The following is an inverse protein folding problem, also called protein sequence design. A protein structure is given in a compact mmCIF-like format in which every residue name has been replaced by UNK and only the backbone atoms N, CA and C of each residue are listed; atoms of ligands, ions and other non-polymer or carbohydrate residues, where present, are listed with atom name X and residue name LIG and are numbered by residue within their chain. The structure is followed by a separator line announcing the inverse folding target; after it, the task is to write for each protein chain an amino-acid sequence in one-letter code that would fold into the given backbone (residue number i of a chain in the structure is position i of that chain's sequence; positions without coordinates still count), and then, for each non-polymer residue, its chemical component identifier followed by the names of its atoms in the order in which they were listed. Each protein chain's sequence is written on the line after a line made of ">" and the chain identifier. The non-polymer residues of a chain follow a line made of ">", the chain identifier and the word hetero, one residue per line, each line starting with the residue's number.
data_IF_938324969453
#
_entry.id   IF_938324969453
#
_cell.length_a   1.000
_cell.length_b   1.000
_cell.length_c   1.000
_cell.angle_alpha   90.00
_cell.angle_beta   90.00
_cell.angle_gamma   90.00
#
_symmetry.space_group_name_H-M   'P 1'
#
loop_
_entity.id
_entity.type
_entity.pdbx_description
1 polymer ?
#
# COMPACT_ATOMS: atom_id res chain seq x y z
N UNK A 1 -8.94 -0.22 -12.57
CA UNK A 1 -8.22 0.77 -12.86
C UNK A 1 -6.62 0.83 -12.04
N UNK A 2 -5.91 0.96 -12.04
CA UNK A 2 -4.56 1.04 -11.56
C UNK A 2 -4.51 2.18 -10.26
N UNK A 3 -3.30 1.80 -9.91
CA UNK A 3 -2.51 2.50 -8.79
C UNK A 3 -1.69 3.16 -9.56
N UNK A 4 -1.28 4.38 -9.31
CA UNK A 4 0.04 4.78 -9.70
C UNK A 4 1.22 5.24 -8.40
N UNK A 5 2.55 4.93 -8.97
CA UNK A 5 3.12 4.73 -8.14
C UNK A 5 3.42 5.55 -6.96
N UNK A 6 2.46 6.97 -7.25
CA UNK A 6 2.65 7.90 -6.04
C UNK A 6 1.53 7.67 -4.94
N UNK A 7 0.45 6.99 -5.63
CA UNK A 7 -0.79 6.72 -4.77
C UNK A 7 -0.13 5.18 -3.95
N UNK A 8 0.37 4.27 -4.52
CA UNK A 8 0.68 3.32 -4.07
C UNK A 8 1.50 3.29 -2.95
N UNK A 9 2.45 4.58 -3.20
CA UNK A 9 3.38 4.55 -2.23
C UNK A 9 2.43 5.43 -0.39
N UNK A 10 2.11 6.02 -1.34
CA UNK A 10 1.02 6.49 -0.04
C UNK A 10 0.27 5.77 0.19
N UNK A 11 -0.58 4.63 -0.06
CA UNK A 11 -1.27 4.05 0.57
C UNK A 11 -0.62 2.52 0.97
N UNK A 12 0.91 2.37 0.61
CA UNK A 12 0.88 1.08 1.27
C UNK A 12 2.09 1.82 2.25
N UNK A 13 2.17 2.60 2.57
CA UNK A 13 3.67 3.47 3.12
C UNK A 13 4.74 3.06 2.60
N UNK A 14 4.78 2.63 1.73
CA UNK A 14 6.40 2.35 1.02
C UNK A 14 7.01 4.06 0.20
N UNK A 15 8.53 4.07 0.17
CA UNK A 15 8.94 5.17 -0.85
C UNK A 15 8.87 5.01 -2.15
N UNK A 16 8.70 5.79 -2.95
CA UNK A 16 8.58 5.62 -4.04
C UNK A 16 10.33 5.15 -4.60
N UNK A 17 10.87 5.50 -4.21
CA UNK A 17 12.73 4.87 -4.24
C UNK A 17 12.46 2.97 -3.64
N UNK A 18 11.62 2.28 -2.40
CA UNK A 18 11.60 0.99 -2.38
C UNK A 18 10.63 0.46 -3.22
N UNK A 19 9.53 1.47 -4.00
CA UNK A 19 9.03 0.72 -5.33
C UNK A 19 9.46 0.33 -6.41
N UNK A 20 10.43 1.29 -6.46
CA UNK A 20 11.76 1.38 -8.15
C UNK A 20 12.45 0.37 -7.90
N UNK A 21 12.91 -0.01 -6.18
CA UNK A 21 14.00 -1.36 -5.99
C UNK A 21 12.84 -2.54 -5.67
N UNK A 22 11.99 -2.26 -5.04
CA UNK A 22 11.09 -4.02 -4.88
C UNK A 22 10.96 -4.45 -6.30
N UNK A 23 10.09 -3.67 -7.53
CA UNK A 23 9.78 -4.23 -8.79
C UNK A 23 10.94 -4.64 -9.51
N UNK A 24 12.12 -4.51 -9.06
CA UNK A 24 13.49 -4.86 -10.04
C UNK A 24 14.06 -6.10 -8.85
N UNK A 25 14.54 -6.99 -9.77
CA UNK A 25 15.82 -8.21 -9.62
C UNK A 25 16.81 -7.80 -9.06
N UNK A 26 17.34 -8.24 -8.36
CA UNK A 26 18.21 -7.91 -7.10
C UNK A 26 19.62 -9.15 -6.73
N UNK A 27 20.03 -9.29 -7.88
CA UNK A 27 20.96 -10.57 -7.31
C UNK A 27 20.48 -11.64 -8.00
N UNK A 28 20.87 -12.53 -7.09
CA UNK A 28 20.31 -14.13 -7.00
C UNK A 28 18.84 -14.01 -6.52
N UNK A 29 18.16 -12.66 -6.27
CA UNK A 29 16.65 -12.78 -5.24
C UNK A 29 16.00 -12.03 -6.31
N UNK A 30 15.04 -12.56 -7.01
CA UNK A 30 13.98 -12.56 -7.63
C UNK A 30 13.81 -11.08 -7.11
N UNK A 31 12.53 -10.03 -7.90
CA UNK A 31 12.17 -8.93 -7.90
C UNK A 31 11.11 -9.18 -6.14
N UNK A 32 11.08 -8.43 -5.76
CA UNK A 32 10.54 -8.78 -4.20
C UNK A 32 8.63 -8.76 -4.69
N UNK A 33 8.30 -7.52 -5.74
CA UNK A 33 7.03 -7.44 -5.68
C UNK A 33 7.04 -6.75 -7.56
N UNK A 34 5.90 -8.16 -8.51
CA UNK A 34 6.41 -7.47 -9.95
C UNK A 34 4.72 -6.93 -10.11
N UNK A 35 4.83 -5.92 -10.71
CA UNK A 35 3.34 -4.84 -10.54
C UNK A 35 2.55 -5.49 -11.57
N UNK A 36 0.90 -6.15 -11.33
CA UNK A 36 0.02 -6.91 -11.84
C UNK A 36 -0.39 -6.31 -12.69
N UNK A 37 -0.20 -5.18 -12.87
CA UNK A 37 -1.43 -4.15 -14.29
C UNK A 37 -0.14 -3.48 -15.53
N UNK A 38 0.83 -2.99 -14.84
CA UNK A 38 1.90 -2.68 -15.80
C UNK A 38 3.18 -2.62 -15.60
N UNK A 39 4.32 -3.32 -16.05
CA UNK A 39 5.75 -3.57 -15.35
C UNK A 39 6.72 -2.62 -16.35
N UNK A 40 5.89 -1.91 -17.42
CA UNK A 40 6.83 -0.68 -18.36
C UNK A 40 5.87 0.15 -17.96
N UNK A 41 7.03 1.54 -19.20
CA UNK A 41 6.01 2.96 -18.73
C UNK A 41 4.74 3.08 -19.33
N UNK A 42 3.58 3.42 -18.59
CA UNK A 42 3.35 3.66 -17.04
C UNK A 42 3.56 2.50 -16.14
N UNK A 43 4.36 3.06 -15.23
CA UNK A 43 3.79 1.67 -14.17
C UNK A 43 2.69 1.68 -13.46
N UNK A 44 2.12 0.61 -13.34
CA UNK A 44 0.97 0.41 -13.10
C UNK A 44 0.36 -0.68 -11.71
N UNK A 45 -0.24 -0.51 -10.72
CA UNK A 45 -0.26 -1.46 -9.46
C UNK A 45 -1.64 -1.78 -9.31
N UNK A 46 -2.03 -2.45 -9.05
CA UNK A 46 -2.83 -3.53 -8.71
C UNK A 46 -3.68 -2.91 -7.08
N UNK A 47 -4.93 -3.31 -6.47
CA UNK A 47 -4.47 -3.08 -5.14
C UNK A 47 -4.53 -4.31 -4.55
N UNK A 48 -4.17 -5.58 -5.25
CA UNK A 48 -3.11 -6.08 -4.39
C UNK A 48 -1.94 -6.27 -4.20
N UNK A 49 -1.59 -5.59 -5.41
CA UNK A 49 -0.11 -5.17 -5.80
C UNK A 49 0.20 -3.79 -4.24
N UNK A 50 -0.97 -3.21 -3.90
CA UNK A 50 -0.81 -2.26 -2.33
C UNK A 50 -1.04 -2.78 -1.46
N UNK A 51 -1.87 -4.38 -0.87
CA UNK A 51 -1.69 -4.77 -0.62
C UNK A 51 -0.64 -5.73 0.03
N UNK A 52 -0.31 -6.43 -0.99
CA UNK A 52 1.57 -6.94 -0.78
C UNK A 52 2.51 -6.23 -0.08
N UNK A 53 2.52 -4.81 -1.04
CA UNK A 53 3.56 -3.75 -0.75
C UNK A 53 3.61 -3.21 0.55
N UNK A 54 2.60 -3.25 1.24
CA UNK A 54 1.78 -3.10 2.75
C UNK A 54 2.26 -3.75 3.55
N UNK A 55 1.94 -5.02 3.56
CA UNK A 55 2.63 -6.02 4.14
C UNK A 55 4.35 -6.59 4.63
N UNK A 56 4.91 -6.08 2.91
CA UNK A 56 6.24 -5.76 3.25
C UNK A 56 6.51 -4.35 3.66
N UNK A 57 5.92 -3.66 3.54
CA UNK A 57 6.37 -2.49 4.63
C UNK A 57 6.34 -2.81 6.37
N UNK A 58 5.45 -3.41 6.45
CA UNK A 58 5.11 -3.84 7.98
C UNK A 58 5.90 -4.77 8.33
N UNK A 59 6.51 -5.91 7.37
CA UNK A 59 7.55 -6.86 8.03
C UNK A 59 8.80 -6.32 8.38
N UNK A 60 9.45 -4.93 7.09
CA UNK A 60 10.43 -4.11 7.04
C UNK A 60 10.74 -3.40 8.30
N UNK A 61 9.82 -3.35 9.16
CA UNK A 61 9.97 -2.52 10.60
C UNK A 61 10.45 -3.30 11.62
N UNK A 62 10.03 -4.66 11.71
CA UNK A 62 10.72 -5.90 12.25
C UNK A 62 11.93 -6.69 11.71
N UNK A 63 12.22 -6.88 10.85
CA UNK A 63 13.09 -7.48 9.89
C UNK A 63 13.67 -7.49 8.67
N UNK A 64 14.94 -7.57 8.57
CA UNK A 64 15.60 -7.48 7.17
C UNK A 64 15.12 -7.80 5.77
N UNK A 65 15.50 -6.48 4.54
CA UNK A 65 14.59 -6.83 3.38
C UNK A 65 15.06 -8.21 2.95
N UNK A 66 16.66 -8.65 3.13
CA UNK A 66 16.59 -10.13 2.89
C UNK A 66 16.45 -10.99 3.03
N UNK A 67 16.26 -10.91 4.40
CA UNK A 67 15.30 -11.98 5.47
C UNK A 67 13.53 -12.16 4.47
N UNK A 68 13.00 -11.20 4.41
CA UNK A 68 11.70 -11.16 3.14
C UNK A 68 12.52 -11.98 2.26
N UNK A 69 13.05 -11.30 1.45
CA UNK A 69 13.54 -12.14 -0.15
C UNK A 69 13.66 -13.20 0.31
N UNK A 70 14.08 -13.90 1.47
CA UNK A 70 14.60 -14.87 1.69
C UNK A 70 13.61 -16.61 1.96
N UNK A 71 12.39 -15.27 2.32
CA UNK A 71 10.89 -16.30 2.54
C UNK A 71 9.94 -16.23 1.94
N UNK A 72 10.15 -15.46 1.15
CA UNK A 72 9.24 -15.46 -0.12
C UNK A 72 9.94 -16.08 -2.10
N UNK A 73 11.18 -16.24 -1.45
CA UNK A 73 11.82 -17.45 -2.25
C UNK A 73 10.97 -19.10 -1.65
N UNK A 74 11.79 -19.03 -0.39
CA UNK A 74 10.95 -20.54 -0.02
C UNK A 74 9.45 -20.46 0.02
N UNK A 75 8.84 -19.60 0.00
CA UNK A 75 7.44 -19.34 -0.37
C UNK A 75 7.18 -20.45 -1.84
N UNK A 76 7.67 -19.61 -2.65
CA UNK A 76 7.78 -19.76 -4.22
C UNK A 76 8.33 -20.96 -4.66
N UNK A 77 9.72 -21.31 -4.27
CA UNK A 77 10.38 -22.49 -4.24
C UNK A 77 10.24 -23.55 -4.14
N UNK A 78 10.51 -23.30 -2.73
CA UNK A 78 9.91 -24.87 -2.02
C UNK A 78 8.83 -25.23 -1.79
N UNK A 79 7.73 -24.47 -1.20
CA UNK A 79 6.64 -24.82 -0.88
C UNK A 79 5.58 -25.06 -2.10
N UNK A 80 6.20 -24.28 -3.08
CA UNK A 80 5.48 -24.37 -4.78
C UNK A 80 4.56 -23.04 -4.44
N UNK A 81 3.99 -22.52 -3.77
CA UNK A 81 3.18 -21.67 -3.70
C UNK A 81 2.77 -20.35 -4.55
N UNK A 82 1.84 -20.26 -5.47
CA UNK A 82 1.68 -19.19 -6.78
C UNK A 82 0.83 -18.46 -6.84
N UNK A 83 0.40 -18.08 -5.78
CA UNK A 83 -0.80 -17.04 -5.83
C UNK A 83 -0.05 -15.69 -5.42
N UNK A 84 -0.74 -14.28 -5.47
CA UNK A 84 -0.05 -13.45 -5.56
C UNK A 84 0.38 -13.24 -3.81
N UNK A 85 0.94 -12.83 -3.65
CA UNK A 85 1.44 -11.86 -1.87
C UNK A 85 0.40 -11.80 -1.30
N UNK A 86 -0.59 -10.95 -1.76
CA UNK A 86 -1.94 -10.46 -1.00
C UNK A 86 -2.31 -11.67 -0.33
N UNK A 87 -2.79 -12.74 -1.11
CA UNK A 87 -2.98 -13.90 -0.55
C UNK A 87 -2.95 -14.90 0.77
N UNK A 88 -1.39 -14.57 0.88
CA UNK A 88 -0.71 -14.84 2.31
C UNK A 88 -0.71 -14.16 3.03
N UNK A 89 -0.56 -14.71 4.59
CA UNK A 89 -0.70 -13.80 5.57
C UNK A 89 0.68 -13.93 6.60
N UNK A 90 1.77 -12.83 5.94
CA UNK A 90 3.03 -12.94 6.66
C UNK A 90 3.19 -12.66 7.90
N UNK A 91 3.62 -13.20 8.93
CA UNK A 91 4.13 -12.76 10.44
C UNK A 91 5.11 -12.37 10.70
N UNK A 92 6.35 -11.38 10.91
CA UNK A 92 8.06 -11.49 11.45
C UNK A 92 7.44 -11.81 12.49
N UNK A 93 8.77 -12.99 13.07
CA UNK A 93 8.82 -13.24 14.30
C UNK A 93 10.08 -12.93 14.70
N UNK A 94 10.82 -13.35 15.79
CA UNK A 94 12.13 -13.00 16.23
C UNK A 94 13.37 -13.56 15.63
N UNK A 95 13.54 -14.50 14.78
CA UNK A 95 14.37 -14.67 14.00
C UNK A 95 14.03 -15.06 12.19
N UNK A 96 12.61 -15.48 12.42
CA UNK A 96 12.09 -16.02 11.15
C UNK A 96 10.53 -14.95 10.66
N UNK A 97 10.56 -15.66 9.10
CA UNK A 97 9.01 -15.07 9.32
C UNK A 97 8.19 -16.32 9.06
N UNK A 98 6.66 -16.19 9.03
CA UNK A 98 5.34 -17.18 8.96
C UNK A 98 4.42 -16.69 8.49
N UNK A 99 3.99 -17.91 7.51
CA UNK A 99 3.16 -18.11 6.57
C UNK A 99 2.04 -18.55 7.74
N UNK A 100 1.25 -17.67 7.99
CA UNK A 100 0.01 -17.80 9.00
C UNK A 100 -1.53 -18.64 7.95
N UNK A 101 -1.98 -19.55 8.15
CA UNK A 101 -3.50 -19.72 8.01
C UNK A 101 -4.53 -19.30 9.42
N UNK A 102 -5.53 -19.56 9.68
CA UNK A 102 -6.31 -19.52 10.26
C UNK A 102 -6.02 -19.90 11.73
N UNK A 103 -5.69 -20.90 11.81
CA UNK A 103 -5.66 -21.71 12.77
C UNK A 103 -3.95 -22.42 13.09
N UNK A 104 -3.18 -21.98 12.30
CA UNK A 104 -1.54 -22.70 12.48
C UNK A 104 -0.39 -21.89 11.57
N UNK A 105 0.29 -21.90 11.66
CA UNK A 105 1.64 -21.00 11.26
C UNK A 105 3.02 -22.03 10.35
N UNK A 106 2.97 -21.72 9.55
CA UNK A 106 4.35 -22.52 8.86
C UNK A 106 5.89 -21.25 8.79
N UNK A 107 6.94 -21.52 9.41
CA UNK A 107 8.53 -21.14 9.38
C UNK A 107 8.99 -20.96 8.11
N UNK A 108 8.87 -19.73 7.31
CA UNK A 108 9.22 -19.73 6.24
C UNK A 108 11.22 -19.37 5.81
N UNK A 109 11.66 -19.69 6.86
CA UNK A 109 13.21 -19.47 6.86
C UNK A 109 13.87 -21.05 7.41
N UNK A 110 13.26 -21.58 8.12
CA UNK A 110 13.53 -23.23 9.14
C UNK A 110 13.08 -24.13 8.53
N UNK A 111 11.50 -23.85 7.77
CA UNK A 111 10.99 -25.14 7.54
C UNK A 111 10.51 -26.47 8.62
N UNK A 112 10.72 -26.00 9.46
CA UNK A 112 10.52 -26.81 10.81
C UNK A 112 8.83 -25.78 11.74
N UNK A 113 7.97 -27.12 12.14
CA UNK A 113 7.47 -26.63 12.78
C UNK A 113 6.15 -25.38 12.45
N UNK A 114 4.57 -25.96 13.38
CA UNK A 114 3.80 -25.42 13.07
C UNK A 114 3.58 -24.71 15.08
N UNK A 115 3.02 -22.73 14.38
CA UNK A 115 2.94 -22.52 15.71
C UNK A 115 2.17 -21.65 15.54
N UNK A 116 1.41 -21.59 17.22
CA UNK A 116 0.18 -20.84 16.77
C UNK A 116 0.42 -19.21 17.29
N UNK A 117 -0.39 -18.45 16.32
CA UNK A 117 -0.44 -17.39 16.68
C UNK A 117 -1.34 -16.46 16.81
N UNK A 118 -0.66 -15.74 17.83
CA UNK A 118 -1.78 -14.81 18.58
C UNK A 118 -1.76 -13.47 18.42
N UNK A 119 -1.10 -12.97 17.13
CA UNK A 119 -1.04 -11.41 17.00
C UNK A 119 -0.93 -11.09 15.10
N UNK A 120 -2.45 -11.26 14.65
CA UNK A 120 -2.21 -11.08 12.90
C UNK A 120 -2.32 -9.47 13.01
N UNK A 121 -1.34 -9.49 12.42
CA UNK A 121 -0.82 -7.76 11.93
C UNK A 121 -1.92 -7.38 10.93
N UNK A 122 -2.95 -6.95 10.90
CA UNK A 122 -4.26 -6.50 10.20
C UNK A 122 -3.30 -5.24 8.88
N UNK A 123 -3.12 -5.78 8.03
CA UNK A 123 -2.20 -5.29 6.59
C UNK A 123 -2.98 -3.66 6.42
N UNK A 124 -4.77 -4.34 6.86
CA UNK A 124 -5.45 -3.03 5.88
C UNK A 124 -5.50 -1.65 7.02
N UNK A 125 -5.41 -2.01 8.16
CA UNK A 125 -5.34 -1.44 9.56
C UNK A 125 -4.54 0.36 9.10
N UNK A 126 -4.89 1.13 9.56
CA UNK A 126 -3.27 2.39 9.76
C UNK A 126 -2.44 1.75 10.59
N UNK A 127 -1.29 2.73 10.26
CA UNK A 127 -0.14 2.23 11.32
C UNK A 127 0.53 3.48 11.05
N UNK A 128 1.69 3.71 11.84
CA UNK A 128 3.12 4.18 11.76
C UNK A 128 4.04 4.21 11.11
N UNK A 129 5.04 4.87 10.28
CA UNK A 129 6.10 4.04 9.90
C UNK A 129 6.83 5.63 9.82
N UNK A 130 8.12 5.40 10.52
CA UNK A 130 9.30 6.71 10.46
C UNK A 130 8.80 7.53 10.62
N UNK A 131 7.88 7.65 11.46
CA UNK A 131 6.75 9.43 12.26
C UNK A 131 6.11 9.55 10.97
N UNK A 132 5.72 8.88 9.99
CA UNK A 132 4.68 9.43 9.29
C UNK A 132 3.21 8.63 9.59
N UNK A 133 2.28 8.80 9.51
CA UNK A 133 0.79 7.98 9.52
C UNK A 133 0.35 7.34 8.41
N UNK A 134 0.35 6.40 8.23
CA UNK A 134 0.05 5.41 6.64
C UNK A 134 -1.32 5.06 7.51
N UNK A 135 -2.30 5.98 6.58
CA UNK A 135 -4.01 5.58 6.39
C UNK A 135 -4.28 4.01 6.38
N UNK A 136 -5.65 4.05 7.16
CA UNK A 136 -5.86 2.51 6.50
C UNK A 136 -6.51 2.68 4.79
N UNK A 137 -5.90 1.66 4.71
CA UNK A 137 -6.47 1.00 3.25
C UNK A 137 -7.93 1.31 2.71
N UNK A 138 -8.41 1.32 3.09
CA UNK A 138 -10.09 0.90 2.59
C UNK A 138 -10.61 2.82 3.13
N UNK A 139 -10.61 3.31 4.04
CA UNK A 139 -10.84 4.24 4.71
C UNK A 139 -9.84 5.35 4.68
N UNK A 140 -9.22 5.95 3.61
CA UNK A 140 -7.78 6.45 4.35
C UNK A 140 -8.08 8.19 4.53
N UNK A 141 -9.97 8.22 4.62
CA UNK A 141 -10.33 9.55 5.28
C UNK A 141 -11.53 9.30 5.54
N UNK A 142 -12.50 10.17 6.73
CA UNK A 142 -14.01 9.56 7.49
C UNK A 142 -14.59 9.65 5.74
N UNK A 143 -14.39 10.92 4.88
CA UNK A 143 -15.03 10.83 3.72
C UNK A 143 -14.93 9.99 2.40
N UNK A 144 -13.45 9.45 2.23
CA UNK A 144 -12.84 8.79 1.18
C UNK A 144 -12.41 7.42 1.29
N UNK A 145 -13.06 6.41 0.82
CA UNK A 145 -13.12 5.30 0.24
C UNK A 145 -12.40 4.43 -0.63
N UNK A 146 -11.32 3.48 -0.48
CA UNK A 146 -10.73 2.81 -1.39
C UNK A 146 -11.44 0.95 -1.60
N UNK A 147 -12.35 1.24 -2.56
CA UNK A 147 -13.03 -0.44 -2.82
C UNK A 147 -12.56 -0.63 -4.55
N UNK A 148 -11.89 -2.25 -4.28
CA UNK A 148 -11.14 -2.68 -5.67
C UNK A 148 -12.80 -2.68 -6.80
N UNK A 149 -13.94 -2.89 -6.15
CA UNK A 149 -14.92 -3.21 -6.80
C UNK A 149 -15.38 -2.20 -7.54
N UNK A 150 -15.21 -0.95 -6.74
CA UNK A 150 -15.54 0.76 -7.05
C UNK A 150 -14.85 1.52 -7.88
N UNK A 151 -14.32 2.02 -8.76
CA UNK A 151 -13.49 2.56 -10.12
C UNK A 151 -11.98 1.61 -10.43
N UNK A 152 -12.50 0.15 -9.75
CA UNK A 152 -10.91 -0.65 -9.64
C UNK A 152 -9.78 -0.13 -8.04
N UNK A 153 -10.36 0.48 -7.19
CA UNK A 153 -9.94 0.74 -6.36
C UNK A 153 -9.55 2.60 -6.48
N UNK A 154 -9.65 3.15 -7.05
CA UNK A 154 -9.38 4.43 -6.95
C UNK A 154 -10.13 4.94 -5.93
N UNK A 155 -9.77 6.27 -5.00
CA UNK A 155 -9.93 6.86 -3.66
C UNK A 155 -11.19 7.84 -4.45
N UNK A 156 -12.25 7.45 -4.01
CA UNK A 156 -13.78 7.95 -3.92
C UNK A 156 -13.99 8.89 -3.06
N UNK A 157 -15.06 9.58 -3.33
CA UNK A 157 -16.26 10.29 -1.96
C UNK A 157 -17.04 8.88 -1.42
N UNK A 158 -16.99 8.77 -0.48
CA UNK A 158 -17.61 8.06 0.14
C UNK A 158 -19.02 7.80 -0.19
N UNK A 159 -19.75 6.25 -0.52
CA UNK A 159 -21.24 6.69 -1.17
C UNK A 159 -21.35 7.03 -2.83
N UNK A 160 -20.17 7.48 -3.26
CA UNK A 160 -20.23 7.84 -4.81
C UNK A 160 -19.01 7.45 -5.55
N UNK A 161 -19.43 7.79 -6.92
CA UNK A 161 -17.98 6.85 -7.81
C UNK A 161 -17.13 8.46 -8.24
N UNK A 162 -17.38 9.33 -7.46
CA UNK A 162 -16.37 10.49 -7.66
C UNK A 162 -15.09 10.47 -7.20
N UNK A 163 -14.36 10.58 -7.81
CA UNK A 163 -12.53 10.41 -7.48
C UNK A 163 -12.53 11.42 -6.86
N UNK A 164 -11.64 11.18 -5.53
CA UNK A 164 -11.24 12.24 -4.43
C UNK A 164 -10.22 13.14 -4.83
N UNK A 165 -9.57 12.92 -6.15
CA UNK A 165 -8.42 13.66 -6.63
C UNK A 165 -9.62 14.87 -7.63
N UNK A 166 -10.57 14.48 -8.41
CA UNK A 166 -11.71 15.28 -8.74
C UNK A 166 -11.87 16.43 -8.51
N UNK A 167 -12.36 16.32 -7.05
CA UNK A 167 -12.58 16.93 -5.85
C UNK A 167 -11.62 17.56 -5.30
N UNK A 168 -10.08 17.30 -5.00
CA UNK A 168 -9.25 17.72 -4.65
C UNK A 168 -8.99 19.35 -5.45
N UNK A 169 -9.17 18.70 -7.10
CA UNK A 169 -8.88 19.73 -8.01
C UNK A 169 -9.23 20.71 -8.12
N UNK A 170 -10.55 20.51 -7.91
CA UNK A 170 -11.98 22.11 -7.77
C UNK A 170 -11.61 22.52 -6.25
N UNK A 171 -11.03 22.20 -5.58
CA UNK A 171 -10.76 22.94 -4.20
C UNK A 171 -9.58 23.51 -4.16
N UNK A 172 -8.11 22.89 -4.78
CA UNK A 172 -6.64 24.05 -5.28
C UNK A 172 -7.27 24.84 -6.15
N UNK A 173 -8.15 24.92 -6.92
CA UNK A 173 -8.55 26.08 -8.10
C UNK A 173 -9.27 27.11 -7.77
N UNK A 174 -9.61 27.08 -6.36
CA UNK A 174 -10.09 27.82 -5.41
C UNK A 174 -11.72 28.27 -4.73
N UNK A 175 -12.02 27.03 -5.19
CA UNK A 175 -13.66 26.45 -5.08
C UNK A 175 -13.92 26.04 -3.84
N UNK A 176 -14.67 26.95 -2.80
CA UNK A 176 -14.48 26.65 -1.71
C UNK A 176 -15.52 25.30 -1.14
N UNK A 177 -15.13 24.68 -0.72
CA UNK A 177 -15.45 23.12 -0.12
C UNK A 177 -17.15 23.13 0.06
N UNK A 178 -17.99 24.30 0.34
CA UNK A 178 -19.42 24.36 0.61
C UNK A 178 -19.45 24.75 -1.05
N UNK A 179 -19.09 25.08 -1.76
CA UNK A 179 -19.86 25.03 -3.01
C UNK A 179 -19.70 23.60 -4.29
N UNK A 180 -18.42 22.78 -3.47
CA UNK A 180 -18.82 21.81 -4.30
C UNK A 180 -19.46 20.96 -4.65
N UNK A 181 -20.75 21.30 -3.80
CA UNK A 181 -21.86 20.43 -3.77
C UNK A 181 -22.69 21.10 -5.18
N UNK A 182 -22.48 21.92 -5.37
CA UNK A 182 -23.02 22.65 -6.84
C UNK A 182 -22.18 21.45 -8.18
N UNK A 183 -21.26 21.27 -8.68
CA UNK A 183 -20.62 20.49 -8.60
C UNK A 183 -21.04 19.31 -8.82
N UNK A 184 -21.04 18.46 -8.08
CA UNK A 184 -21.30 17.33 -7.46
C UNK A 184 -22.37 17.14 -6.21
N UNK A 185 -23.76 17.22 -6.58
CA UNK A 185 -24.49 17.12 -5.51
C UNK A 185 -24.75 15.74 -4.13
N UNK A 186 -23.86 15.13 -4.57
CA UNK A 186 -23.22 13.79 -3.43
C UNK A 186 -21.95 14.40 -2.60
N UNK A 187 -21.08 15.40 -2.60
CA UNK A 187 -20.05 16.02 -2.09
C UNK A 187 -20.39 16.66 -0.97
N UNK A 188 -20.45 16.54 -0.16
CA UNK A 188 -20.63 17.72 0.62
C UNK A 188 -19.34 18.35 0.86
N UNK A 189 -18.90 19.29 1.89
CA UNK A 189 -17.88 19.96 2.14
C UNK A 189 -16.79 19.67 3.05
N UNK A 190 -17.46 18.73 3.89
CA UNK A 190 -16.17 17.96 4.96
C UNK A 190 -15.58 16.51 3.85
N UNK A 191 -16.54 16.19 3.40
CA UNK A 191 -15.83 15.03 1.88
C UNK A 191 -15.22 15.91 1.21
N UNK A 192 -15.48 17.26 0.49
CA UNK A 192 -14.00 17.65 -0.27
C UNK A 192 -13.14 18.33 0.48
N UNK A 193 -13.00 18.79 2.32
CA UNK A 193 -12.04 18.92 2.42
C UNK A 193 -11.24 17.78 2.88
N UNK A 194 -11.78 16.84 3.20
CA UNK A 194 -11.14 15.31 3.47
C UNK A 194 -10.39 14.48 1.78
N UNK A 195 -10.90 14.99 0.79
CA UNK A 195 -10.48 14.84 -0.33
C UNK A 195 -9.14 15.79 -0.73
N UNK A 196 -9.56 16.66 -0.40
CA UNK A 196 -7.92 17.65 -0.61
C UNK A 196 -7.38 17.26 0.17
N UNK A 197 -7.12 16.95 1.34
CA UNK A 197 -6.03 16.56 2.82
C UNK A 197 -5.75 15.23 2.42
N UNK A 198 -6.63 14.68 2.08
CA UNK A 198 -5.61 13.15 1.36
C UNK A 198 -4.97 13.06 -0.20
N UNK A 199 -5.46 13.77 -0.93
CA UNK A 199 -4.71 14.37 -1.77
C UNK A 199 -3.32 14.99 -1.92
N UNK A 200 -3.38 16.28 -0.86
CA UNK A 200 -2.05 16.36 -0.11
C UNK A 200 -1.19 15.60 0.34
N UNK A 201 -1.83 14.84 0.82
CA UNK A 201 -0.98 13.53 1.80
C UNK A 201 -0.40 12.65 0.43
N UNK A 202 -0.99 12.72 -0.49
CA UNK A 202 -0.42 11.69 -1.77
C UNK A 202 0.53 12.84 -2.05
N UNK A 203 0.18 13.38 -2.93
CA UNK A 203 1.69 14.75 -2.87
C UNK A 203 2.93 14.63 -2.53
N UNK A 204 2.79 14.70 -1.13
CA UNK A 204 3.75 14.51 -0.11
C UNK A 204 4.44 13.59 -0.38
N UNK A 205 4.26 12.52 -1.36
CA UNK A 205 5.28 11.26 -1.46
C UNK A 205 6.41 11.88 -2.51
N UNK A 206 5.96 12.89 -3.46
CA UNK A 206 6.81 13.40 -4.52
C UNK A 206 7.68 14.19 -3.99
N UNK A 207 7.28 14.94 -2.77
CA UNK A 207 7.93 16.61 -2.30
C UNK A 207 8.90 15.95 -1.21
N UNK A 208 9.22 14.56 -1.50
CA UNK A 208 10.79 14.19 -0.01
C UNK A 208 11.81 13.98 -0.29
N UNK A 209 12.76 15.38 -1.61
CA UNK A 209 14.03 15.54 -2.07
C UNK A 209 14.52 15.53 -1.05
N UNK A 210 15.80 15.05 -0.15
CA UNK A 210 16.47 15.89 0.39
C UNK A 210 16.99 17.02 -0.52
N UNK A 211 17.24 18.41 -0.75
CA UNK A 211 18.05 19.09 -1.08
C UNK A 211 19.48 19.03 -0.73
N UNK A 212 20.02 18.17 -1.36
CA UNK A 212 21.66 18.41 -0.67
C UNK A 212 22.23 20.08 -0.86
N UNK A 213 22.49 20.27 0.16
CA UNK A 213 23.57 21.43 0.49
C UNK A 213 24.69 21.15 0.03
N UNK A 214 24.90 21.68 -1.70
CA UNK A 214 25.89 21.62 -2.13
C UNK A 214 27.23 22.27 -1.30
N UNK A 215 28.12 22.07 -0.74
CA UNK A 215 29.26 22.48 -0.06
C UNK A 215 30.64 22.84 -1.62
#
# INVERSE_FOLDING_TARGET
>A
MSYEPKLAAALSGATLRQLSHWRRTSGSSGALLVPELSTSRPILYSFRDVVALRACVRLRQETSLQKIRRALNTLRDDLGEREHLSAYRLVAGPDTIYLADSDHAVDLLRSKGNVVIHELVDVLAPFYRDGRHIPDLLAPRPHVSVDPAVRGGEPVIQGTRIPASEVAALVRDGIPPDQISDFYPGVNADAARDAADFTDYVDSYTDSHPRQVAS
#
